data_IF_556074465051
#
_entry.id   IF_556074465051
#
_cell.length_a   1.000
_cell.length_b   1.000
_cell.length_c   1.000
_cell.angle_alpha   90.00
_cell.angle_beta   90.00
_cell.angle_gamma   90.00
#
_symmetry.space_group_name_H-M   'P 1'
#
loop_
_entity.id
_entity.type
_entity.pdbx_description
1 polymer ?
#
# COMPACT_ATOMS: atom_id res chain seq x y z
N UNK A 1 -30.08 34.19 8.72
CA UNK A 1 -28.74 33.25 8.87
C UNK A 1 -27.59 34.54 8.83
N UNK A 2 -26.84 34.70 10.08
CA UNK A 2 -25.60 35.46 10.42
C UNK A 2 -24.74 35.67 9.66
N UNK A 3 -24.34 37.08 8.56
CA UNK A 3 -23.13 36.50 8.41
C UNK A 3 -21.61 35.72 8.64
N UNK A 4 -21.27 35.64 10.37
CA UNK A 4 -20.63 34.86 11.18
C UNK A 4 -20.98 33.90 10.85
N UNK A 5 -21.95 32.75 10.61
CA UNK A 5 -22.24 31.48 10.27
C UNK A 5 -21.97 31.45 9.26
N UNK A 6 -22.01 32.12 7.49
CA UNK A 6 -21.59 31.82 6.87
C UNK A 6 -20.46 31.66 6.27
N UNK A 7 -19.18 32.31 7.43
CA UNK A 7 -18.33 32.80 6.93
C UNK A 7 -17.68 31.50 7.90
N UNK A 8 -18.08 30.64 9.00
CA UNK A 8 -18.11 29.57 9.33
C UNK A 8 -17.71 28.17 9.13
N UNK A 9 -19.13 28.28 7.92
CA UNK A 9 -19.06 27.27 7.35
C UNK A 9 -18.27 27.43 6.30
N UNK A 10 -18.22 28.76 5.61
CA UNK A 10 -16.76 28.84 4.48
C UNK A 10 -15.65 27.94 5.08
N UNK A 11 -14.97 28.53 6.30
CA UNK A 11 -13.84 28.52 6.80
C UNK A 11 -13.66 26.71 7.17
N UNK A 12 -15.06 26.35 7.29
CA UNK A 12 -14.56 24.70 7.47
C UNK A 12 -14.70 23.78 6.56
N UNK A 13 -15.24 24.75 5.55
CA UNK A 13 -15.45 23.70 3.81
C UNK A 13 -14.02 23.78 3.46
N UNK A 14 -13.47 24.94 3.28
CA UNK A 14 -11.70 25.26 3.15
C UNK A 14 -10.99 24.22 3.93
N UNK A 15 -10.73 24.44 5.12
CA UNK A 15 -10.32 23.44 6.02
C UNK A 15 -10.30 22.14 5.48
N UNK A 16 -11.64 21.23 5.73
CA UNK A 16 -11.71 19.75 5.43
C UNK A 16 -11.55 20.11 3.81
N UNK A 17 -11.08 20.86 3.16
CA UNK A 17 -10.74 20.27 1.47
C UNK A 17 -9.39 20.16 1.66
N UNK A 18 -8.88 21.14 2.50
CA UNK A 18 -6.98 20.69 2.58
C UNK A 18 -6.95 19.49 3.06
N UNK A 19 -7.57 19.00 4.84
CA UNK A 19 -7.47 17.99 5.55
C UNK A 19 -7.21 17.01 4.36
N UNK A 20 -8.45 17.08 3.38
CA UNK A 20 -8.55 15.98 2.25
C UNK A 20 -7.48 15.27 1.81
N UNK A 21 -6.61 16.89 0.92
CA UNK A 21 -5.87 16.65 0.18
C UNK A 21 -4.41 16.23 0.96
N UNK A 22 -4.35 16.38 2.08
CA UNK A 22 -3.10 16.15 2.70
C UNK A 22 -3.56 14.31 3.17
N UNK A 23 -4.50 14.07 3.10
CA UNK A 23 -4.61 12.77 3.75
C UNK A 23 -4.30 12.11 2.35
N UNK A 24 -4.84 12.40 0.98
CA UNK A 24 -4.73 11.69 -0.23
C UNK A 24 -3.27 11.49 -0.52
N UNK A 25 -2.63 12.83 -0.42
CA UNK A 25 -1.12 12.73 -0.24
C UNK A 25 -0.29 11.89 0.33
N UNK A 26 -0.86 11.94 1.68
CA UNK A 26 -0.07 10.93 2.75
C UNK A 26 -0.37 9.21 2.57
N UNK A 27 -1.74 8.92 1.91
CA UNK A 27 -1.89 7.80 1.74
C UNK A 27 -0.93 7.31 -0.26
N UNK A 28 -0.88 8.30 -1.06
CA UNK A 28 0.09 8.11 -2.51
C UNK A 28 1.53 7.83 -1.33
N UNK A 29 1.87 8.42 -0.18
CA UNK A 29 3.33 8.53 0.06
C UNK A 29 3.38 6.80 1.00
N UNK A 30 2.61 6.30 1.55
CA UNK A 30 2.98 5.29 1.82
C UNK A 30 2.04 3.82 1.40
N UNK A 31 1.57 3.85 0.07
CA UNK A 31 1.57 3.10 -0.65
C UNK A 31 3.60 3.13 -1.31
N UNK A 32 3.65 4.04 -1.91
CA UNK A 32 5.15 4.39 -2.45
C UNK A 32 6.10 4.01 -1.95
N UNK A 33 6.00 3.98 -0.24
CA UNK A 33 7.03 3.30 0.67
C UNK A 33 6.91 2.15 1.20
N UNK A 34 5.52 1.69 0.77
CA UNK A 34 5.80 0.33 0.64
C UNK A 34 5.76 -0.50 -0.41
N UNK A 35 6.12 0.16 -1.10
CA UNK A 35 6.05 -0.53 -2.24
C UNK A 35 8.28 -0.29 -2.36
N UNK A 36 9.00 0.76 -1.97
CA UNK A 36 9.86 0.96 -1.93
C UNK A 36 10.50 -0.33 -0.94
N UNK A 37 10.12 -0.80 0.11
CA UNK A 37 10.52 -1.79 1.35
C UNK A 37 10.15 -2.88 0.40
N UNK A 38 9.41 -3.31 -0.31
CA UNK A 38 9.06 -4.36 -1.16
C UNK A 38 9.98 -4.79 -2.39
N UNK A 39 10.66 -3.51 -2.77
CA UNK A 39 11.91 -3.30 -3.83
C UNK A 39 13.06 -4.16 -2.95
N UNK A 40 13.03 -3.39 -1.65
CA UNK A 40 14.26 -3.83 -0.43
C UNK A 40 14.38 -5.28 -0.35
N UNK A 41 13.40 -5.96 -0.51
CA UNK A 41 12.77 -7.31 0.34
C UNK A 41 13.28 -8.01 -0.92
N UNK A 42 13.47 -8.14 -2.10
CA UNK A 42 13.41 -8.57 -3.14
C UNK A 42 14.76 -8.79 -3.37
N UNK A 43 14.95 -7.54 -3.45
CA UNK A 43 17.00 -7.29 -3.53
C UNK A 43 17.89 -8.37 -2.55
N UNK A 44 17.39 -7.88 -1.21
CA UNK A 44 18.02 -8.86 -0.42
C UNK A 44 17.88 -10.58 -0.70
N UNK A 45 16.97 -10.60 -1.35
CA UNK A 45 16.37 -12.19 -1.35
C UNK A 45 17.37 -12.70 -3.03
N UNK A 46 17.20 -11.59 -3.60
CA UNK A 46 18.38 -11.73 -5.08
C UNK A 46 19.84 -12.12 -4.38
N UNK A 47 20.12 -10.81 -3.62
CA UNK A 47 21.59 -10.98 -3.11
C UNK A 47 21.55 -12.75 -2.27
N UNK A 48 20.76 -13.09 -1.45
CA UNK A 48 20.82 -14.27 -0.74
C UNK A 48 20.74 -15.12 -1.95
N UNK A 49 20.26 -15.41 -2.93
CA UNK A 49 20.18 -16.58 -4.05
C UNK A 49 21.60 -16.46 -4.83
N UNK A 50 21.84 -15.12 -4.69
CA UNK A 50 23.72 -15.31 -5.42
C UNK A 50 24.73 -15.79 -4.92
N UNK A 51 24.40 -16.01 -3.13
CA UNK A 51 25.34 -16.49 -2.41
C UNK A 51 25.16 -18.12 -2.38
N UNK A 52 24.07 -18.16 -2.63
CA UNK A 52 23.44 -19.85 -2.35
C UNK A 52 24.39 -20.39 -4.09
N UNK A 53 23.88 -19.96 -4.79
CA UNK A 53 24.62 -20.31 -6.00
C UNK A 53 26.17 -20.26 -6.31
N UNK A 54 26.87 -19.22 -5.43
CA UNK A 54 28.18 -19.05 -5.44
C UNK A 54 28.99 -20.63 -4.18
N UNK A 55 28.27 -20.37 -3.40
CA UNK A 55 28.03 -21.83 -2.69
C UNK A 55 28.13 -22.82 -3.20
N UNK A 56 26.98 -23.22 -3.86
CA UNK A 56 26.89 -24.54 -4.54
C UNK A 56 27.83 -24.64 -5.67
N UNK A 57 28.09 -23.39 -6.07
CA UNK A 57 29.45 -23.74 -7.29
C UNK A 57 30.98 -24.09 -6.84
N UNK A 58 31.10 -23.98 -5.40
CA UNK A 58 32.39 -23.99 -5.11
C UNK A 58 32.33 -25.06 -4.08
N UNK A 59 31.53 -25.80 -3.60
CA UNK A 59 30.96 -26.91 -2.94
C UNK A 59 30.73 -28.46 -3.73
N UNK A 60 30.10 -27.88 -4.62
CA UNK A 60 29.47 -29.43 -5.61
C UNK A 60 30.72 -30.43 -6.26
N UNK A 61 31.13 -31.66 -5.50
CA UNK A 61 31.92 -32.76 -5.42
C UNK A 61 31.10 -33.52 -6.89
N UNK A 62 30.32 -33.20 -7.20
CA UNK A 62 29.64 -33.94 -8.23
C UNK A 62 28.32 -33.96 -8.32
N UNK A 63 27.76 -35.00 -9.81
CA UNK A 63 26.41 -34.78 -10.03
C UNK A 63 24.96 -35.38 -9.09
N UNK A 64 26.00 -35.60 -8.10
CA UNK A 64 24.76 -36.00 -7.15
C UNK A 64 24.54 -34.57 -6.19
N UNK A 65 25.42 -33.50 -6.16
CA UNK A 65 24.96 -32.17 -5.58
C UNK A 65 24.68 -31.39 -6.06
N UNK A 66 24.81 -31.65 -7.69
CA UNK A 66 24.24 -30.16 -8.57
C UNK A 66 22.85 -30.81 -8.52
N UNK A 67 22.52 -32.13 -8.60
CA UNK A 67 21.04 -32.56 -8.62
C UNK A 67 19.72 -32.13 -7.18
N UNK A 68 21.06 -32.34 -6.19
CA UNK A 68 20.03 -31.74 -4.82
C UNK A 68 20.26 -30.14 -4.90
N UNK A 69 20.95 -29.60 -5.57
CA UNK A 69 20.78 -28.20 -6.05
C UNK A 69 19.69 -27.67 -6.52
N UNK A 70 19.40 -28.26 -7.81
CA UNK A 70 18.56 -28.00 -8.97
C UNK A 70 16.71 -28.44 -8.31
N UNK A 71 16.78 -29.41 -7.12
CA UNK A 71 15.62 -29.66 -6.49
C UNK A 71 15.15 -28.98 -5.18
N UNK A 72 15.92 -28.46 -4.51
CA UNK A 72 16.29 -27.22 -3.51
C UNK A 72 16.16 -25.95 -4.31
N UNK A 73 16.60 -25.06 -4.79
CA UNK A 73 16.15 -24.55 -5.87
C UNK A 73 14.63 -24.78 -6.51
N UNK A 74 14.18 -25.50 -7.23
CA UNK A 74 12.78 -25.79 -7.50
C UNK A 74 11.74 -25.31 -6.34
N UNK A 75 12.48 -26.28 -5.08
CA UNK A 75 11.27 -26.06 -4.21
C UNK A 75 11.48 -24.37 -3.40
N UNK A 76 12.52 -23.93 -3.68
CA UNK A 76 12.99 -22.84 -2.76
C UNK A 76 11.78 -21.81 -4.16
N UNK A 77 12.04 -22.09 -5.00
CA UNK A 77 11.29 -20.95 -6.07
C UNK A 77 9.81 -21.14 -5.72
N UNK A 78 9.17 -22.57 -5.59
CA UNK A 78 7.75 -22.92 -5.76
C UNK A 78 7.02 -21.96 -4.29
N UNK A 79 8.56 -22.22 -3.02
CA UNK A 79 7.67 -21.39 -2.02
C UNK A 79 7.62 -19.89 -2.30
N UNK A 80 8.77 -19.36 -2.64
CA UNK A 80 8.70 -18.00 -2.86
C UNK A 80 7.56 -17.27 -3.87
N UNK A 81 7.57 -18.22 -4.66
CA UNK A 81 6.18 -18.01 -6.08
C UNK A 81 4.50 -18.08 -5.15
N UNK A 82 4.53 -19.33 -4.25
CA UNK A 82 3.42 -18.72 -3.37
C UNK A 82 3.65 -17.72 -2.27
N UNK A 83 4.64 -17.49 -1.56
CA UNK A 83 4.71 -16.54 -0.53
C UNK A 83 4.70 -15.04 -1.60
N UNK A 84 5.31 -14.72 -2.73
CA UNK A 84 5.11 -13.56 -3.16
C UNK A 84 3.69 -13.27 -3.79
N UNK A 85 2.94 -14.60 -4.48
CA UNK A 85 1.67 -14.24 -5.00
C UNK A 85 0.94 -13.31 -3.84
N UNK A 86 0.83 -14.44 -2.22
CA UNK A 86 0.03 -14.15 -1.17
C UNK A 86 0.54 -12.70 -0.49
N UNK A 87 1.76 -12.03 -0.68
CA UNK A 87 1.75 -10.84 -0.20
C UNK A 87 1.00 -9.75 -1.51
N UNK A 88 1.45 -10.15 -2.91
CA UNK A 88 0.72 -9.12 -3.80
C UNK A 88 -0.79 -9.06 -3.63
N UNK A 89 -1.43 -10.11 -3.18
CA UNK A 89 -2.55 -9.88 -3.15
C UNK A 89 -3.40 -9.19 -1.83
N UNK A 90 -2.10 -9.47 -0.53
CA UNK A 90 -2.61 -8.50 0.76
C UNK A 90 -2.75 -6.59 0.19
N UNK A 91 -1.19 -6.88 -0.74
CA UNK A 91 -0.89 -5.31 -0.96
C UNK A 91 -2.24 -4.64 -1.85
N UNK A 92 -2.20 -5.45 -3.07
CA UNK A 92 -3.62 -4.92 -3.77
C UNK A 92 -4.97 -4.73 -2.87
N UNK A 93 -5.64 -5.89 -1.74
CA UNK A 93 -6.47 -4.94 -0.83
C UNK A 93 -5.69 -4.67 0.09
N UNK A 94 -4.93 -4.21 0.73
CA UNK A 94 -5.07 -3.02 1.78
C UNK A 94 -5.00 -1.47 1.31
N UNK A 95 -4.28 -1.80 -0.46
CA UNK A 95 -4.02 -0.63 -1.03
C UNK A 95 -5.80 -0.18 -0.97
N UNK A 96 -6.61 -0.86 -1.88
CA UNK A 96 -7.95 -1.12 -2.26
C UNK A 96 -8.31 -0.20 -1.15
N UNK A 97 -8.62 -0.99 0.58
CA UNK A 97 -9.11 -0.31 1.48
C UNK A 97 -8.91 0.78 2.11
N UNK A 98 -7.53 1.19 1.73
CA UNK A 98 -7.34 2.45 2.25
C UNK A 98 -7.71 3.24 1.48
N UNK A 99 -7.91 3.04 0.22
CA UNK A 99 -8.75 4.02 -1.06
C UNK A 99 -9.82 4.29 -0.83
N UNK A 100 -10.89 3.21 -0.18
CA UNK A 100 -11.68 2.81 0.05
C UNK A 100 -12.24 3.72 1.06
N UNK A 101 -11.94 3.34 2.33
CA UNK A 101 -12.03 4.37 3.30
C UNK A 101 -11.56 6.13 3.36
N UNK A 102 -10.64 6.36 2.42
CA UNK A 102 -10.21 7.74 2.01
C UNK A 102 -11.52 8.32 1.40
N UNK A 103 -12.25 7.30 0.58
CA UNK A 103 -13.27 7.72 -0.39
C UNK A 103 -14.56 8.13 0.89
N UNK A 104 -15.01 7.18 1.51
CA UNK A 104 -15.96 6.95 2.55
C UNK A 104 -15.95 8.05 3.76
N UNK A 105 -14.49 8.20 4.20
CA UNK A 105 -14.35 9.67 5.08
C UNK A 105 -14.55 10.79 4.00
N UNK A 106 -14.65 10.82 3.00
CA UNK A 106 -14.71 12.30 2.40
C UNK A 106 -15.71 12.28 2.14
N UNK A 107 -16.79 10.96 1.52
CA UNK A 107 -18.14 11.15 1.30
C UNK A 107 -19.29 11.54 2.46
N UNK A 108 -18.28 11.51 3.40
CA UNK A 108 -19.28 11.10 5.24
C UNK A 108 -19.51 12.53 5.64
N UNK A 109 -18.28 13.42 5.60
CA UNK A 109 -17.83 14.68 5.73
C UNK A 109 -18.79 15.74 4.35
N UNK A 110 -18.60 15.53 3.27
CA UNK A 110 -19.64 16.04 2.33
C UNK A 110 -21.09 16.26 2.78
N UNK A 111 -21.12 15.01 3.47
CA UNK A 111 -22.85 14.68 3.55
C UNK A 111 -23.35 15.14 4.89
N UNK A 112 -22.33 16.13 5.86
CA UNK A 112 -22.16 16.54 6.66
C UNK A 112 -22.54 17.96 6.95
N UNK A 113 -21.59 18.36 5.61
CA UNK A 113 -21.74 19.42 5.20
C UNK A 113 -23.05 20.22 4.58
N UNK A 114 -23.29 18.95 3.57
CA UNK A 114 -24.40 19.44 2.95
C UNK A 114 -25.73 19.60 3.46
N UNK A 115 -25.58 18.90 4.21
CA UNK A 115 -26.98 18.53 5.28
C UNK A 115 -26.90 20.37 6.06
N UNK A 116 -25.99 20.77 5.69
CA UNK A 116 -26.51 22.58 6.66
C UNK A 116 -26.04 23.44 5.84
N UNK A 117 -26.07 23.12 4.39
CA UNK A 117 -26.52 24.27 3.83
C UNK A 117 -27.73 23.98 3.27
N UNK A 118 -27.92 22.49 3.20
CA UNK A 118 -29.75 22.38 3.07
C UNK A 118 -30.28 22.63 4.62
N UNK A 119 -30.02 22.75 5.41
CA UNK A 119 -30.83 23.37 6.48
C UNK A 119 -31.20 25.10 6.67
N UNK A 120 -30.01 25.42 5.99
CA UNK A 120 -29.60 26.86 5.58
C UNK A 120 -30.72 27.60 4.79
N UNK A 121 -30.84 26.77 3.23
CA UNK A 121 -31.93 27.19 2.85
C UNK A 121 -32.77 27.06 3.29
N UNK A 122 -33.32 26.33 3.65
CA UNK A 122 -34.75 26.09 4.17
C UNK A 122 -35.45 26.93 5.15
N UNK A 123 -34.33 27.84 6.01
CA UNK A 123 -34.71 28.63 6.94
C UNK A 123 -34.20 30.09 6.63
#
# INVERSE_FOLDING_TARGET
MNLNDNMKTLNDLTNNSVERMTALGELNMKVAERMATRQMDLFGRWMEQGTKLMRAATEARGYSDLYKTQVDMTKEASEQMMAESKTSLQLATETRDEYRAWFEATMAEMRKGGGLVEATAKA
#
